data_IF_674926070466
#
_entry.id   IF_674926070466
#
_cell.length_a   1.000
_cell.length_b   1.000
_cell.length_c   1.000
_cell.angle_alpha   90.00
_cell.angle_beta   90.00
_cell.angle_gamma   90.00
#
_symmetry.space_group_name_H-M   'P 1'
#
loop_
_entity.id
_entity.type
_entity.pdbx_description
1 polymer ?
#
# COMPACT_ATOMS: atom_id res chain seq x y z
N UNK A 1 11.40 -7.03 13.56
CA UNK A 1 10.21 -5.94 14.19
C UNK A 1 9.20 -5.77 13.51
N UNK A 2 8.94 -5.88 12.36
CA UNK A 2 7.50 -5.83 12.02
C UNK A 2 6.39 -6.88 12.42
N UNK A 3 6.73 -8.07 12.81
CA UNK A 3 5.97 -8.92 13.23
C UNK A 3 5.68 -9.07 14.04
N UNK A 4 7.03 -8.55 15.56
CA UNK A 4 6.70 -8.50 16.92
C UNK A 4 5.73 -7.70 17.10
N UNK A 5 5.91 -6.24 16.03
CA UNK A 5 4.90 -4.90 16.45
C UNK A 5 3.44 -4.90 16.14
N UNK A 6 2.85 -5.77 14.85
CA UNK A 6 1.99 -6.45 14.89
C UNK A 6 1.00 -7.21 15.50
N UNK A 7 1.98 -8.16 16.45
CA UNK A 7 1.33 -9.25 17.37
C UNK A 7 0.93 -8.37 18.59
N UNK A 8 1.95 -7.77 19.03
CA UNK A 8 2.38 -6.67 20.52
C UNK A 8 0.85 -5.94 20.19
N UNK A 9 0.70 -5.40 19.21
CA UNK A 9 -0.43 -4.57 19.06
C UNK A 9 -1.71 -5.10 18.85
N UNK A 10 -1.98 -5.98 18.53
CA UNK A 10 -3.18 -7.09 18.83
C UNK A 10 -3.28 -7.72 19.79
N UNK A 11 -2.32 -7.65 20.28
CA UNK A 11 -2.42 -8.58 22.09
C UNK A 11 -2.68 -7.63 22.95
N UNK A 12 -2.17 -6.46 22.58
CA UNK A 12 -2.23 -5.09 24.35
C UNK A 12 -2.91 -3.81 23.45
N UNK A 13 -3.11 -3.97 21.98
CA UNK A 13 -3.80 -2.74 21.87
C UNK A 13 -2.26 -1.55 21.80
N UNK A 14 -2.58 -0.71 20.43
CA UNK A 14 -1.41 -0.16 20.17
C UNK A 14 -1.34 1.11 20.96
N UNK A 15 -1.98 1.61 21.88
CA UNK A 15 -1.40 2.25 23.19
C UNK A 15 -0.94 2.17 24.24
N UNK A 16 -0.78 0.88 24.02
CA UNK A 16 -0.42 -0.25 25.50
C UNK A 16 1.12 -0.71 25.38
N UNK A 17 1.15 -0.57 24.07
CA UNK A 17 2.67 -1.05 23.70
C UNK A 17 4.22 0.24 23.17
N UNK A 18 4.76 0.11 23.57
CA UNK A 18 5.59 0.98 23.46
C UNK A 18 6.94 0.36 22.45
N UNK A 19 7.92 1.03 21.92
CA UNK A 19 9.33 0.66 21.36
C UNK A 19 10.10 -0.10 21.88
N UNK A 20 10.57 0.17 23.16
CA UNK A 20 10.69 -1.18 23.96
C UNK A 20 10.12 -2.68 24.12
N UNK A 21 9.08 -2.48 24.50
CA UNK A 21 8.58 -3.57 24.17
C UNK A 21 8.21 -4.59 22.62
N UNK A 22 8.39 -3.31 21.70
CA UNK A 22 8.76 -4.19 20.22
C UNK A 22 10.25 -5.01 20.05
N UNK A 23 10.68 -3.71 20.55
CA UNK A 23 12.43 -4.37 20.09
C UNK A 23 12.83 -5.41 21.25
N UNK A 24 12.27 -5.53 22.68
CA UNK A 24 12.54 -6.35 23.25
C UNK A 24 11.94 -7.85 23.13
N UNK A 25 10.36 -8.01 22.38
CA UNK A 25 10.38 -8.62 21.62
C UNK A 25 10.76 -9.44 20.55
N UNK A 26 11.33 -8.33 19.64
CA UNK A 26 11.98 -8.84 18.24
C UNK A 26 13.63 -9.35 19.05
N UNK A 27 14.39 -9.01 19.61
CA UNK A 27 15.23 -9.68 20.52
C UNK A 27 16.69 -8.59 19.80
N UNK A 28 15.99 -7.08 19.83
CA UNK A 28 16.76 -5.93 19.79
C UNK A 28 16.86 -4.46 20.77
N UNK A 29 17.72 -4.31 20.55
CA UNK A 29 17.75 -2.92 21.19
C UNK A 29 16.65 -1.89 20.90
N UNK A 30 16.60 -0.70 21.64
CA UNK A 30 15.84 0.70 21.51
C UNK A 30 16.99 1.46 20.10
N UNK A 31 18.23 1.55 20.41
CA UNK A 31 18.91 2.04 19.20
C UNK A 31 18.71 1.31 17.61
N UNK A 32 18.67 0.02 17.83
CA UNK A 32 18.42 -0.87 16.85
C UNK A 32 17.09 -0.11 16.05
N UNK A 33 16.28 -0.04 16.74
CA UNK A 33 14.73 0.21 16.47
C UNK A 33 14.63 1.70 15.92
N UNK A 34 15.48 2.61 16.52
CA UNK A 34 15.51 3.68 15.84
C UNK A 34 15.95 4.44 14.54
N UNK A 35 17.38 3.29 14.80
CA UNK A 35 18.14 3.07 13.27
C UNK A 35 17.11 2.66 11.94
N UNK A 36 16.03 1.98 12.20
CA UNK A 36 15.26 1.60 11.21
C UNK A 36 13.68 2.49 11.00
N UNK A 37 13.25 3.14 12.44
CA UNK A 37 11.74 3.60 12.45
C UNK A 37 12.06 5.17 13.06
N UNK A 38 11.86 6.26 12.26
CA UNK A 38 11.48 7.55 12.99
C UNK A 38 10.68 7.16 14.20
N UNK A 39 9.67 6.59 14.07
CA UNK A 39 8.75 6.32 15.43
C UNK A 39 7.60 5.34 15.11
N UNK A 40 7.31 4.79 16.82
CA UNK A 40 6.41 3.74 17.08
C UNK A 40 5.10 3.75 15.57
N UNK A 41 4.43 4.58 15.00
CA UNK A 41 3.97 4.38 13.79
C UNK A 41 4.22 4.03 12.25
N UNK A 42 5.70 4.01 12.61
CA UNK A 42 6.69 3.75 10.88
C UNK A 42 6.99 2.49 11.12
N UNK A 43 6.98 1.56 12.01
CA UNK A 43 7.00 -0.14 11.77
C UNK A 43 6.40 -0.48 11.15
N UNK A 44 4.51 0.23 11.07
CA UNK A 44 3.22 -0.11 10.68
C UNK A 44 3.17 -0.42 9.10
N UNK A 45 4.63 0.79 8.53
CA UNK A 45 4.09 1.36 7.30
C UNK A 45 5.76 0.45 6.48
N UNK A 46 6.77 0.27 6.92
CA UNK A 46 7.72 -0.17 6.95
C UNK A 46 7.69 -1.15 5.20
N UNK A 47 8.56 -0.55 3.77
CA UNK A 47 8.07 -1.01 2.82
C UNK A 47 7.18 -0.52 1.88
N UNK A 48 6.14 0.46 2.47
CA UNK A 48 5.74 1.04 1.45
C UNK A 48 6.04 2.45 1.29
N UNK A 49 7.57 2.72 1.78
CA UNK A 49 8.01 3.54 1.07
C UNK A 49 8.95 3.27 -0.35
N UNK A 50 8.75 1.80 -0.71
CA UNK A 50 9.63 1.36 -1.61
C UNK A 50 8.05 1.24 -2.32
N UNK A 51 6.95 1.03 -2.42
CA UNK A 51 6.21 1.55 -3.41
C UNK A 51 5.76 2.94 -4.29
N UNK A 52 6.46 4.06 -3.50
CA UNK A 52 6.21 4.85 -4.12
C UNK A 52 7.82 5.23 -4.69
N UNK A 53 8.50 4.48 -4.56
CA UNK A 53 10.22 4.61 -5.13
C UNK A 53 10.19 4.18 -6.27
N UNK A 54 9.44 3.10 -6.45
CA UNK A 54 9.29 2.00 -7.39
C UNK A 54 8.88 2.53 -8.74
N UNK A 55 7.56 3.40 -8.22
CA UNK A 55 6.95 4.29 -9.08
C UNK A 55 7.69 4.61 -10.72
N UNK A 56 8.42 5.58 -10.41
CA UNK A 56 9.22 6.07 -11.29
C UNK A 56 9.89 5.17 -12.40
N UNK A 57 9.91 4.55 -11.86
CA UNK A 57 11.32 3.04 -12.88
C UNK A 57 10.23 2.24 -13.71
N UNK A 58 8.71 1.89 -13.25
CA UNK A 58 7.79 1.17 -13.73
C UNK A 58 6.93 1.64 -14.55
N UNK A 59 7.07 3.01 -14.75
CA UNK A 59 5.64 4.34 -15.65
C UNK A 59 7.21 4.42 -16.45
N UNK A 60 8.17 4.37 -16.47
CA UNK A 60 9.50 4.84 -17.21
C UNK A 60 9.80 3.60 -18.40
N UNK A 61 9.31 2.76 -18.12
CA UNK A 61 9.70 1.43 -18.01
C UNK A 61 8.41 0.50 -18.91
N UNK A 62 7.35 1.83 -19.26
CA UNK A 62 6.04 0.76 -19.92
C UNK A 62 5.97 1.35 -21.43
N UNK A 63 5.64 0.49 -21.92
CA UNK A 63 5.30 0.68 -23.19
C UNK A 63 4.81 1.88 -23.79
N UNK A 64 5.67 2.71 -24.80
CA UNK A 64 5.25 3.51 -25.72
C UNK A 64 3.72 4.06 -25.76
N UNK A 65 3.34 2.89 -26.41
CA UNK A 65 1.62 2.63 -26.49
C UNK A 65 0.58 2.48 -25.61
N UNK A 66 1.51 2.24 -24.36
CA UNK A 66 0.72 2.29 -23.05
C UNK A 66 -0.36 3.17 -22.67
N UNK A 67 -1.63 3.08 -22.19
CA UNK A 67 -2.32 4.23 -21.95
C UNK A 67 -2.15 4.01 -20.31
N UNK A 68 -2.10 5.75 -19.75
CA UNK A 68 -1.99 5.79 -18.56
C UNK A 68 -3.07 4.62 -17.68
N UNK A 69 -4.08 4.28 -17.84
CA UNK A 69 -4.68 3.19 -16.78
C UNK A 69 -3.79 2.19 -17.07
N UNK A 70 -3.41 0.90 -18.39
CA UNK A 70 -2.37 0.61 -18.53
C UNK A 70 -1.40 0.78 -17.76
N UNK A 71 -0.46 1.55 -17.87
CA UNK A 71 0.64 2.24 -16.72
C UNK A 71 0.54 2.12 -15.23
N UNK A 72 -1.17 2.57 -15.15
CA UNK A 72 -1.22 2.38 -13.55
C UNK A 72 -1.10 0.76 -13.17
N UNK A 73 -2.00 0.10 -14.34
CA UNK A 73 -2.36 -1.22 -13.61
C UNK A 73 -0.44 -2.21 -13.66
N UNK A 74 0.18 -1.80 -15.04
CA UNK A 74 1.86 -2.19 -14.34
C UNK A 74 2.37 -1.67 -12.84
N UNK A 75 2.32 -0.77 -12.33
CA UNK A 75 2.84 0.04 -10.99
C UNK A 75 1.88 -1.00 -10.07
N UNK A 76 0.76 -1.21 -10.16
CA UNK A 76 -0.07 -1.85 -8.89
C UNK A 76 0.32 -3.77 -8.94
N UNK A 77 0.68 -3.99 -10.12
CA UNK A 77 1.41 -5.29 -10.51
C UNK A 77 2.60 -5.32 -9.92
N UNK A 78 3.52 -4.74 -10.19
CA UNK A 78 4.78 -4.31 -9.38
C UNK A 78 4.61 -4.01 -7.73
N UNK A 79 3.91 -3.44 -7.54
CA UNK A 79 3.03 -3.44 -5.70
C UNK A 79 2.95 -4.69 -5.39
N UNK A 80 2.08 -5.28 -6.05
CA UNK A 80 1.01 -6.83 -5.73
C UNK A 80 2.32 -7.81 -5.39
N UNK A 81 3.84 -7.59 -6.05
CA UNK A 81 4.17 -8.53 -6.09
C UNK A 81 5.24 -8.42 -4.05
N UNK A 82 5.07 -7.71 -3.46
CA UNK A 82 4.98 -7.47 -2.13
C UNK A 82 3.94 -8.16 -1.16
N UNK A 83 3.31 -8.92 -1.75
CA UNK A 83 1.48 -9.57 -1.38
C UNK A 83 2.30 -11.23 -1.88
N UNK A 84 2.53 -11.49 -0.44
CA UNK A 84 2.20 -12.93 -0.55
C UNK A 84 1.92 -13.83 0.66
N UNK A 85 1.29 -15.27 0.38
CA UNK A 85 0.20 -15.15 1.30
C UNK A 85 0.30 -16.24 2.50
N UNK A 86 1.43 -15.86 2.69
CA UNK A 86 2.44 -16.65 3.96
C UNK A 86 2.29 -15.11 4.90
N UNK A 87 2.69 -14.22 4.63
CA UNK A 87 2.30 -12.48 5.48
C UNK A 87 0.83 -12.65 5.36
N UNK A 88 -0.38 -12.90 4.68
CA UNK A 88 -1.53 -12.74 4.68
C UNK A 88 -1.80 -12.13 5.73
N UNK A 89 -2.34 -13.39 6.50
CA UNK A 89 -2.71 -13.16 8.08
C UNK A 89 -2.06 -12.54 9.20
N UNK A 90 -0.15 -11.78 9.06
CA UNK A 90 -0.24 -10.39 9.85
C UNK A 90 -0.68 -9.36 9.13
N UNK A 91 -0.63 -9.50 7.58
CA UNK A 91 -1.50 -7.70 7.17
C UNK A 91 -2.55 -7.62 7.14
N UNK A 92 -3.24 -9.06 7.98
CA UNK A 92 -4.94 -8.56 8.26
C UNK A 92 -4.62 -7.56 9.48
N UNK A 93 -3.94 -8.30 10.40
CA UNK A 93 -4.16 -8.23 11.81
C UNK A 93 -3.31 -6.42 12.04
N UNK A 94 -2.16 -6.28 10.86
CA UNK A 94 -1.83 -5.05 10.84
C UNK A 94 -3.13 -4.29 10.30
N UNK A 95 -3.76 -4.34 9.01
CA UNK A 95 -4.74 -3.93 8.51
C UNK A 95 -6.05 -3.05 9.49
N UNK A 96 -6.26 -4.78 10.63
CA UNK A 96 -7.21 -4.30 11.66
C UNK A 96 -6.61 -3.08 12.92
N UNK A 97 -5.20 -3.43 13.05
CA UNK A 97 -4.83 -2.13 13.95
C UNK A 97 -4.39 -0.82 13.57
N UNK A 98 -4.62 -0.71 12.46
CA UNK A 98 -4.74 0.81 11.50
C UNK A 98 -6.31 1.24 11.46
N UNK A 99 -6.85 0.42 11.06
CA UNK A 99 -8.44 0.57 11.51
C UNK A 99 -8.90 0.98 12.34
N UNK A 100 -8.64 0.17 13.15
CA UNK A 100 -8.90 1.15 14.78
C UNK A 100 -8.45 2.08 15.75
N UNK A 101 -7.35 2.66 15.53
CA UNK A 101 -6.10 4.04 15.66
C UNK A 101 -6.79 5.30 14.90
N UNK A 102 -6.98 5.94 15.22
CA UNK A 102 -7.09 7.50 14.16
C UNK A 102 -5.69 7.43 14.05
N UNK A 103 -4.38 7.49 14.60
CA UNK A 103 -3.16 8.37 14.35
C UNK A 103 -2.74 7.58 13.23
N UNK A 104 -3.26 6.30 13.54
CA UNK A 104 -2.79 5.16 12.42
C UNK A 104 -3.77 5.41 11.15
N UNK A 105 -4.48 5.50 11.11
CA UNK A 105 -5.47 6.13 10.12
C UNK A 105 -4.92 7.40 9.44
N UNK A 106 -4.56 8.29 9.84
CA UNK A 106 -3.98 9.42 9.53
C UNK A 106 -2.54 9.51 8.74
N UNK A 107 -1.79 8.81 9.04
CA UNK A 107 -0.56 8.49 8.32
C UNK A 107 -0.32 7.27 7.64
N UNK A 108 -1.42 6.32 6.94
CA UNK A 108 -2.17 5.71 6.36
C UNK A 108 -2.37 6.45 4.71
N UNK A 109 -3.36 7.79 5.34
CA UNK A 109 -3.95 8.37 4.54
C UNK A 109 -2.86 9.18 4.20
N UNK A 110 -1.89 9.87 4.53
CA UNK A 110 -0.56 10.24 3.94
C UNK A 110 -0.02 9.74 3.39
N UNK A 111 0.69 8.62 3.69
CA UNK A 111 0.91 7.78 2.54
C UNK A 111 0.74 7.19 1.52
N UNK A 112 -0.77 7.07 1.32
CA UNK A 112 -1.63 6.72 0.23
C UNK A 112 -1.71 8.61 -0.89
N UNK A 113 -2.04 9.55 0.17
CA UNK A 113 -1.33 10.68 -1.00
C UNK A 113 -0.17 11.18 -1.77
N UNK A 114 0.73 10.64 -0.54
CA UNK A 114 2.27 10.23 -1.45
C UNK A 114 2.70 9.35 -2.29
N UNK A 115 1.40 8.01 -2.36
CA UNK A 115 1.98 7.62 -3.26
C UNK A 115 1.05 8.25 -5.28
N UNK A 116 -0.25 8.46 -4.34
CA UNK A 116 -1.18 9.61 -5.35
C UNK A 116 -0.43 10.18 -6.40
N UNK A 117 0.38 11.19 -5.38
CA UNK A 117 1.25 12.40 -6.10
C UNK A 117 2.52 11.42 -6.84
N UNK A 118 3.14 10.39 -6.22
CA UNK A 118 3.98 9.55 -6.88
C UNK A 118 4.09 9.35 -8.51
N UNK A 119 2.48 8.69 -8.64
CA UNK A 119 1.80 7.90 -9.89
C UNK A 119 1.33 9.16 -10.69
N UNK A 120 0.95 10.60 -10.18
CA UNK A 120 0.73 11.55 -10.94
C UNK A 120 1.69 12.23 -11.68
N UNK A 121 3.36 12.37 -10.37
CA UNK A 121 4.52 13.21 -11.05
C UNK A 121 5.03 12.11 -12.25
N UNK A 122 5.13 10.83 -12.14
CA UNK A 122 5.75 9.85 -13.06
C UNK A 122 4.74 10.20 -14.11
N UNK A 123 3.54 9.87 -14.65
CA UNK A 123 2.89 9.79 -15.40
C UNK A 123 2.74 10.99 -16.39
N UNK A 124 2.46 12.15 -15.24
CA UNK A 124 2.92 13.59 -16.20
C UNK A 124 4.28 13.86 -16.45
N UNK A 125 5.35 13.37 -15.92
CA UNK A 125 6.78 13.17 -16.51
C UNK A 125 6.99 11.87 -17.92
N UNK A 126 5.70 11.51 -18.36
CA UNK A 126 5.92 10.45 -19.22
C UNK A 126 5.12 11.35 -20.39
N UNK A 127 4.60 12.58 -20.25
CA UNK A 127 3.77 12.95 -21.24
C UNK A 127 2.21 13.22 -21.28
N UNK A 128 1.55 12.40 -20.67
CA UNK A 128 0.53 12.43 -19.81
C UNK A 128 -0.35 13.70 -19.57
N UNK A 129 -1.50 14.00 -20.10
CA UNK A 129 -1.99 15.61 -19.84
C UNK A 129 -2.17 15.49 -18.16
N UNK A 130 -2.14 16.52 -17.15
CA UNK A 130 -2.41 16.23 -15.69
C UNK A 130 -3.14 16.10 -14.90
N UNK A 131 -4.48 16.46 -16.01
CA UNK A 131 -5.88 15.84 -15.28
C UNK A 131 -5.65 14.95 -15.21
N UNK A 132 -5.64 14.51 -16.68
CA UNK A 132 -5.87 12.73 -16.60
C UNK A 132 -4.94 11.97 -15.89
N UNK A 133 -3.64 12.50 -15.98
CA UNK A 133 -2.47 11.85 -14.97
C UNK A 133 -2.94 11.79 -13.67
N UNK A 134 -3.56 12.96 -13.03
CA UNK A 134 -4.12 12.91 -11.76
C UNK A 134 -5.31 11.68 -11.12
N UNK A 135 -6.52 12.05 -12.76
CA UNK A 135 -7.57 10.98 -12.67
C UNK A 135 -6.94 9.70 -12.15
N UNK A 136 -6.29 9.11 -13.33
CA UNK A 136 -5.90 7.89 -13.26
C UNK A 136 -4.84 7.20 -12.02
N UNK A 137 -4.45 8.06 -11.44
CA UNK A 137 -3.71 7.77 -10.34
C UNK A 137 -4.45 7.61 -8.88
N UNK A 138 -5.58 8.65 -8.83
CA UNK A 138 -6.69 8.25 -7.95
C UNK A 138 -7.48 7.04 -8.46
N UNK A 139 -7.75 6.61 -9.44
CA UNK A 139 -8.22 5.30 -9.78
C UNK A 139 -7.66 4.12 -9.63
N UNK A 140 -6.34 4.38 -9.50
CA UNK A 140 -5.11 3.43 -9.21
C UNK A 140 -5.19 3.43 -7.68
N UNK A 141 -5.05 4.02 -7.33
CA UNK A 141 -5.14 4.10 -5.51
C UNK A 141 -6.39 3.60 -5.02
N UNK A 142 -7.71 3.80 -5.60
CA UNK A 142 -8.93 3.27 -5.37
C UNK A 142 -9.04 1.54 -5.72
N UNK A 143 -8.08 1.43 -6.83
CA UNK A 143 -8.63 0.26 -7.20
C UNK A 143 -7.58 -0.84 -6.52
N UNK A 144 -6.37 0.05 -5.86
CA UNK A 144 -5.16 -0.56 -4.75
C UNK A 144 -6.24 -0.97 -3.30
N UNK A 145 -6.73 -0.10 -3.27
CA UNK A 145 -7.57 -0.16 -1.80
C UNK A 145 -8.14 -1.26 -1.38
N UNK A 146 -9.40 -1.27 -2.71
CA UNK A 146 -10.01 -2.54 -3.28
C UNK A 146 -9.47 -3.66 -3.30
N UNK A 147 -8.94 -3.70 -4.07
CA UNK A 147 -8.27 -5.06 -4.01
C UNK A 147 -7.20 -5.66 -3.19
N UNK A 148 -7.09 -4.82 -2.13
CA UNK A 148 -6.13 -5.27 -0.75
C UNK A 148 -7.26 -5.61 0.19
N UNK A 149 -8.42 -5.16 0.43
CA UNK A 149 -9.59 -5.36 1.25
C UNK A 149 -10.63 -6.71 1.01
N UNK A 150 -10.03 -6.57 -0.95
CA UNK A 150 -10.71 -8.13 -0.77
C UNK A 150 -9.75 -9.59 -0.65
N UNK A 151 -7.98 -8.92 -0.58
CA UNK A 151 -7.46 -10.02 -0.70
C UNK A 151 -7.04 -10.38 0.33
N UNK A 152 -7.51 -9.35 1.68
CA UNK A 152 -7.82 -9.66 3.23
C UNK A 152 -8.80 -10.72 4.01
N UNK A 153 -9.58 -10.75 2.88
CA UNK A 153 -10.77 -11.29 2.88
C UNK A 153 -10.86 -13.13 3.06
N UNK A 154 -11.49 -13.23 4.45
CA UNK A 154 -11.34 -15.22 4.52
C UNK A 154 -11.90 -15.82 3.42
N UNK A 155 -11.18 -16.36 3.20
CA UNK A 155 -11.78 -17.56 2.03
C UNK A 155 -11.49 -16.66 0.87
N UNK A 156 -10.87 -15.98 0.31
CA UNK A 156 -10.76 -15.62 -0.89
C UNK A 156 -8.77 -16.02 -1.44
N UNK A 157 -8.66 -16.67 -2.62
CA UNK A 157 -7.22 -17.52 -2.99
C UNK A 157 -7.19 -16.87 -3.64
N UNK A 158 -7.23 -15.47 -4.19
CA UNK A 158 -6.94 -14.84 -5.26
C UNK A 158 -5.78 -14.17 -4.82
N UNK A 159 -4.64 -13.85 -6.45
CA UNK A 159 -3.92 -12.70 -5.76
C UNK A 159 -3.73 -11.52 -6.15
N UNK A 160 -3.14 -10.97 -4.99
CA UNK A 160 -3.26 -9.61 -5.00
C UNK A 160 -2.57 -8.97 -6.03
N UNK A 161 -2.46 -8.89 -7.47
CA UNK A 161 -2.34 -8.75 -8.85
C UNK A 161 -3.80 -9.10 -9.61
N UNK A 162 -3.60 -10.06 -9.78
CA UNK A 162 -5.50 -10.50 -10.09
C UNK A 162 -6.55 -9.60 -9.75
N UNK A 163 -6.72 -9.24 -8.47
CA UNK A 163 -7.46 -8.56 -7.27
C UNK A 163 -7.63 -7.09 -8.13
N UNK A 164 -6.21 -6.64 -7.88
CA UNK A 164 -5.82 -5.19 -8.44
C UNK A 164 -6.24 -5.09 -10.30
N UNK A 165 -6.26 -6.31 -11.06
CA UNK A 165 -6.38 -6.05 -12.44
C UNK A 165 -7.98 -6.15 -12.57
N UNK A 166 -8.68 -6.60 -11.47
CA UNK A 166 -10.24 -7.33 -11.52
C UNK A 166 -10.85 -5.42 -10.92
N UNK A 167 -10.15 -4.89 -10.11
CA UNK A 167 -10.63 -3.67 -9.55
C UNK A 167 -10.61 -3.11 -10.71
N UNK A 168 -9.35 -2.62 -11.32
CA UNK A 168 -9.02 -1.48 -12.35
C UNK A 168 -9.99 -1.45 -13.23
N UNK A 169 -10.19 -3.03 -14.22
CA UNK A 169 -12.14 -3.09 -14.96
C UNK A 169 -13.11 -2.82 -14.85
N UNK A 170 -13.28 -3.38 -13.09
CA UNK A 170 -14.51 -3.07 -12.30
C UNK A 170 -14.50 -1.37 -12.51
N UNK A 171 -13.47 -0.23 -12.29
CA UNK A 171 -13.71 0.91 -12.22
C UNK A 171 -14.14 1.39 -13.87
N UNK A 172 -13.38 0.92 -14.58
CA UNK A 172 -13.49 1.40 -15.95
C UNK A 172 -15.33 0.82 -16.71
N UNK A 173 -15.58 -0.37 -16.22
CA UNK A 173 -16.97 -0.48 -16.85
C UNK A 173 -18.35 0.53 -15.76
N UNK A 174 -18.07 0.98 -14.42
CA UNK A 174 -18.22 1.75 -13.76
C UNK A 174 -18.94 2.79 -14.42
N UNK A 175 -17.19 3.27 -15.07
CA UNK A 175 -17.59 4.83 -15.32
C UNK A 175 -18.63 4.69 -17.21
N UNK A 176 -18.35 3.87 -17.88
CA UNK A 176 -19.21 3.30 -18.99
C UNK A 176 -20.51 3.04 -18.60
N UNK A 177 -20.93 2.60 -17.71
CA UNK A 177 -22.69 2.43 -17.32
C UNK A 177 -22.92 4.02 -16.29
N UNK A 178 -22.38 4.41 -16.47
CA UNK A 178 -22.81 5.80 -16.01
C UNK A 178 -22.87 6.53 -16.72
N UNK A 179 -22.50 6.44 -17.83
CA UNK A 179 -22.84 7.67 -19.05
C UNK A 179 -24.07 7.09 -19.99
#
# INVERSE_FOLDING_TARGET
MGVAAVELFAERGYENVTVMDIAERAGLTKRTFFRHFADKREILFHGQDSYRDGVDTVVANAPAAATPMETIGAVLGAIATGFSDDRRDLLAKRQKVIASTPELKERDLLKNAALIAAMTEALVKRGVDPSTANLAAHVGALAFSDAVQRWLEPGNRKSMATLAEEALSRVSAAIETLN
#
